data_IF_534206717500
#
_entry.id   IF_534206717500
#
_cell.length_a   1.000
_cell.length_b   1.000
_cell.length_c   1.000
_cell.angle_alpha   90.00
_cell.angle_beta   90.00
_cell.angle_gamma   90.00
#
_symmetry.space_group_name_H-M   'P 1'
#
loop_
_entity.id
_entity.type
_entity.pdbx_description
1 polymer ?
#
# COMPACT_ATOMS: atom_id res chain seq x y z
N UNK A 1 19.16 6.20 -15.13
CA UNK A 1 18.29 7.27 -14.94
C UNK A 1 17.00 6.21 -15.44
N UNK A 2 16.24 6.85 -14.30
CA UNK A 2 14.76 5.74 -13.95
C UNK A 2 13.99 6.24 -15.15
N UNK A 3 13.54 5.07 -15.97
CA UNK A 3 12.48 5.33 -17.43
C UNK A 3 11.07 5.74 -16.41
N UNK A 4 10.18 6.74 -17.47
CA UNK A 4 8.94 6.58 -17.27
C UNK A 4 7.66 5.76 -16.55
N UNK A 5 8.17 4.17 -16.97
CA UNK A 5 7.36 3.35 -16.52
C UNK A 5 7.10 2.31 -15.29
N UNK A 6 9.74 2.36 -14.88
CA UNK A 6 9.73 1.99 -13.87
C UNK A 6 9.48 3.06 -12.79
N UNK A 7 9.29 4.20 -12.92
CA UNK A 7 8.60 5.79 -12.35
C UNK A 7 7.53 5.45 -11.87
N UNK A 8 6.62 4.89 -12.69
CA UNK A 8 5.33 4.42 -12.41
C UNK A 8 5.05 3.78 -11.92
N UNK A 9 5.82 2.79 -12.18
CA UNK A 9 5.58 1.12 -10.72
C UNK A 9 5.97 1.21 -9.90
N UNK A 10 7.27 2.13 -9.53
CA UNK A 10 7.72 2.64 -8.02
C UNK A 10 6.74 3.44 -7.48
N UNK A 11 6.42 4.65 -8.05
CA UNK A 11 4.99 5.37 -7.34
C UNK A 11 3.72 4.36 -6.45
N UNK A 12 3.60 3.55 -7.73
CA UNK A 12 2.82 2.47 -7.24
C UNK A 12 3.03 1.38 -6.01
N UNK A 13 4.07 1.21 -5.76
CA UNK A 13 4.89 0.34 -4.91
C UNK A 13 4.71 1.26 -3.64
N UNK A 14 5.17 2.22 -3.65
CA UNK A 14 5.17 3.20 -2.51
C UNK A 14 3.87 3.61 -1.60
N UNK A 15 2.98 3.78 -2.33
CA UNK A 15 1.76 2.96 -2.14
C UNK A 15 1.23 2.06 -1.07
N UNK A 16 1.59 1.20 -1.33
CA UNK A 16 1.66 -0.48 -0.99
C UNK A 16 2.38 -0.35 0.91
N UNK A 17 3.79 -0.19 -0.01
CA UNK A 17 4.40 0.85 1.45
C UNK A 17 5.67 0.66 1.44
N UNK A 18 6.46 0.05 2.69
CA UNK A 18 8.43 0.20 2.17
C UNK A 18 9.00 -0.86 1.97
N UNK A 19 7.94 -1.99 2.41
CA UNK A 19 8.12 -3.67 1.33
C UNK A 19 7.08 -3.71 1.27
N UNK A 20 7.00 -4.77 -0.27
CA UNK A 20 6.02 -5.16 -0.90
C UNK A 20 6.68 -6.61 -1.36
N UNK A 21 5.73 -7.90 -1.41
CA UNK A 21 6.03 -8.80 -2.61
C UNK A 21 5.72 -8.58 -3.86
N UNK A 22 6.45 -8.86 -4.82
CA UNK A 22 5.98 -8.85 -6.32
C UNK A 22 4.29 -9.12 -6.86
N UNK A 23 3.90 -10.32 -6.32
CA UNK A 23 2.75 -10.57 -6.89
C UNK A 23 2.03 -9.53 -6.34
N UNK A 24 1.85 -9.24 -5.07
CA UNK A 24 0.67 -7.82 -4.48
C UNK A 24 1.15 -6.84 -5.41
N UNK A 25 1.95 -5.96 -5.90
CA UNK A 25 2.44 -5.14 -6.90
C UNK A 25 1.97 -5.38 -8.58
N UNK A 26 1.58 -6.65 -8.80
CA UNK A 26 1.63 -7.45 -10.27
C UNK A 26 -0.10 -7.64 -10.38
N UNK A 27 -0.53 -7.18 -9.41
CA UNK A 27 -2.06 -7.29 -9.04
C UNK A 27 -2.19 -5.92 -9.14
N UNK A 28 -1.58 -4.87 -8.60
CA UNK A 28 -1.50 -3.68 -8.49
C UNK A 28 -1.44 -2.80 -9.84
N UNK A 29 -0.56 -3.24 -10.20
CA UNK A 29 0.00 -2.29 -11.79
C UNK A 29 -0.42 -2.69 -13.12
N UNK A 30 -1.30 -3.94 -12.95
CA UNK A 30 -1.82 -4.43 -14.29
C UNK A 30 -0.71 -4.72 -15.30
N UNK A 31 0.39 -5.11 -14.90
CA UNK A 31 1.66 -5.21 -15.89
C UNK A 31 1.91 -6.80 -16.05
N UNK A 32 1.85 -7.02 -17.55
CA UNK A 32 3.04 -8.56 -17.65
C UNK A 32 3.86 -8.82 -16.60
N UNK A 33 4.24 -9.87 -16.54
CA UNK A 33 5.10 -10.20 -15.29
C UNK A 33 6.36 -9.66 -15.94
N UNK A 34 6.91 -9.96 -17.61
CA UNK A 34 8.11 -9.83 -17.83
C UNK A 34 8.73 -8.07 -17.96
N UNK A 35 7.50 -7.70 -18.14
CA UNK A 35 7.80 -6.44 -17.99
C UNK A 35 8.02 -5.69 -16.36
N UNK A 36 7.60 -6.24 -15.35
CA UNK A 36 7.58 -6.32 -14.46
C UNK A 36 9.24 -6.48 -13.63
N UNK A 37 9.56 -7.34 -14.21
CA UNK A 37 11.23 -8.22 -13.64
C UNK A 37 11.36 -7.05 -14.28
N UNK A 38 11.86 -7.01 -15.59
CA UNK A 38 12.63 -5.64 -16.06
C UNK A 38 12.44 -4.45 -15.13
N UNK A 39 11.60 -3.54 -14.80
CA UNK A 39 11.22 -3.16 -14.31
C UNK A 39 12.02 -2.63 -12.43
N UNK A 40 11.49 -3.85 -11.98
CA UNK A 40 12.01 -4.04 -10.73
C UNK A 40 13.80 -4.17 -10.32
N UNK A 41 14.13 -5.32 -11.27
CA UNK A 41 15.73 -5.25 -11.92
C UNK A 41 15.98 -3.87 -12.02
N UNK A 42 15.68 -3.22 -13.12
CA UNK A 42 16.44 -1.69 -13.01
C UNK A 42 16.20 -0.45 -11.71
N UNK A 43 15.22 -0.77 -11.30
CA UNK A 43 14.74 0.01 -9.73
C UNK A 43 15.89 -0.46 -8.52
N UNK A 44 16.19 -1.98 -8.89
CA UNK A 44 17.29 -2.18 -7.87
C UNK A 44 18.27 -1.75 -8.21
N UNK A 45 18.72 -2.14 -9.33
CA UNK A 45 20.10 -1.70 -10.22
C UNK A 45 20.70 -0.52 -10.11
N UNK A 46 19.80 0.57 -9.77
CA UNK A 46 19.67 1.45 -9.86
C UNK A 46 19.75 2.38 -8.04
N UNK A 47 19.46 1.16 -6.82
CA UNK A 47 19.53 1.53 -5.67
C UNK A 47 18.38 2.28 -4.89
N UNK A 48 17.00 2.21 -5.87
CA UNK A 48 16.20 2.79 -5.10
C UNK A 48 15.45 1.51 -4.09
N UNK A 49 15.02 0.30 -4.94
CA UNK A 49 14.87 -0.81 -4.14
C UNK A 49 16.15 -1.85 -3.48
N UNK A 50 15.56 -1.99 -3.01
CA UNK A 50 16.42 -3.97 -2.51
C UNK A 50 15.69 -4.98 -2.43
N UNK A 51 16.26 -5.81 -3.06
CA UNK A 51 15.81 -7.54 -3.06
C UNK A 51 16.15 -7.78 -1.88
N UNK A 52 15.45 -8.64 -1.67
CA UNK A 52 15.37 -9.38 -0.46
C UNK A 52 15.13 -10.87 -0.55
N UNK A 53 15.15 -12.22 0.33
CA UNK A 53 14.44 -13.31 -0.30
C UNK A 53 13.38 -13.37 -1.52
N UNK A 54 11.99 -13.01 -0.94
CA UNK A 54 10.71 -12.50 -1.30
C UNK A 54 10.10 -11.32 -1.20
N UNK A 55 11.05 -10.62 -1.07
CA UNK A 55 10.17 -9.07 -1.27
C UNK A 55 11.33 -8.18 -1.58
N UNK A 56 10.69 -6.54 -2.28
CA UNK A 56 11.47 -5.96 -2.13
C UNK A 56 11.19 -4.79 -1.38
N UNK A 57 11.83 -3.61 -0.92
CA UNK A 57 12.05 -2.74 -0.13
C UNK A 57 13.09 -1.81 -0.72
N UNK A 58 12.20 -0.68 -0.13
CA UNK A 58 12.80 0.82 -0.97
C UNK A 58 13.93 0.99 -0.04
N UNK A 59 15.29 1.64 -0.55
CA UNK A 59 16.52 1.69 0.69
C UNK A 59 16.09 2.45 1.64
N UNK A 60 15.38 3.42 1.77
CA UNK A 60 14.76 4.31 2.87
C UNK A 60 13.82 4.46 2.69
N UNK A 61 12.95 5.20 3.91
CA UNK A 61 11.54 5.53 3.87
C UNK A 61 11.47 7.27 3.29
N UNK A 62 12.75 8.21 3.01
CA UNK A 62 12.57 9.15 2.46
C UNK A 62 12.35 8.71 0.71
N UNK A 63 13.11 8.13 0.24
CA UNK A 63 12.83 7.96 -1.07
C UNK A 63 11.73 7.40 -1.66
N UNK A 64 10.62 6.36 -0.41
CA UNK A 64 9.64 6.01 -1.01
C UNK A 64 8.58 7.04 -0.81
N UNK A 65 8.55 7.99 0.18
CA UNK A 65 7.69 9.06 0.36
C UNK A 65 8.07 10.24 -0.65
N UNK A 66 9.23 10.59 -1.72
CA UNK A 66 9.14 10.57 -2.92
C UNK A 66 8.30 10.30 -3.88
N UNK A 67 8.62 9.21 -4.32
CA UNK A 67 7.75 8.21 -5.02
C UNK A 67 5.79 8.44 -4.62
N UNK A 68 5.58 8.28 -3.43
CA UNK A 68 4.52 8.16 -2.66
C UNK A 68 3.74 9.44 -3.13
N UNK A 69 4.48 10.63 -2.66
CA UNK A 69 3.81 12.38 -2.96
C UNK A 69 4.29 12.62 -4.52
N UNK A 70 4.74 11.93 -5.21
CA UNK A 70 4.31 12.19 -6.96
C UNK A 70 3.36 11.82 -7.60
N UNK A 71 2.66 10.81 -6.77
CA UNK A 71 0.58 10.56 -7.14
C UNK A 71 -0.03 11.57 -6.99
N UNK A 72 -0.80 12.03 -7.61
CA UNK A 72 -1.96 13.34 -7.51
C UNK A 72 -3.08 11.83 -5.96
N UNK A 73 -3.80 12.94 -5.77
CA UNK A 73 -4.45 12.56 -4.79
C UNK A 73 -5.26 11.27 -4.75
N UNK A 74 -5.95 11.94 -5.99
CA UNK A 74 -6.90 11.01 -6.63
C UNK A 74 -6.66 9.98 -6.79
N UNK A 75 -5.54 9.11 -7.86
CA UNK A 75 -4.73 8.38 -8.44
C UNK A 75 -4.20 7.68 -7.04
N UNK A 76 -3.95 8.55 -6.05
CA UNK A 76 -3.20 7.76 -4.89
C UNK A 76 -4.35 6.87 -4.28
N UNK A 77 -5.38 7.75 -3.58
CA UNK A 77 -6.94 6.95 -3.40
C UNK A 77 -6.98 5.84 -4.05
N UNK A 78 -7.12 5.78 -5.67
CA UNK A 78 -7.41 4.50 -6.31
C UNK A 78 -6.37 3.38 -6.34
N UNK A 79 -5.46 3.66 -6.26
CA UNK A 79 -4.13 2.99 -5.92
C UNK A 79 -4.63 2.20 -4.44
N UNK A 80 -4.57 2.78 -3.24
CA UNK A 80 -5.11 2.07 -1.94
C UNK A 80 -6.23 1.55 -2.20
N UNK A 81 -7.06 1.79 -2.92
CA UNK A 81 -8.47 1.22 -3.47
C UNK A 81 -7.88 -0.35 -3.50
N UNK A 82 -7.47 -0.37 -4.42
CA UNK A 82 -6.57 -1.44 -4.94
C UNK A 82 -5.84 -2.35 -4.73
N UNK A 83 -5.00 -2.03 -3.75
CA UNK A 83 -4.31 -2.63 -2.94
C UNK A 83 -5.63 -3.42 -1.61
N UNK A 84 -6.42 -2.64 -1.36
CA UNK A 84 -7.30 -3.31 -0.44
C UNK A 84 -8.14 -4.18 -0.91
N UNK A 85 -8.25 -3.94 -1.87
CA UNK A 85 -9.21 -5.14 -2.50
C UNK A 85 -8.02 -6.67 -2.79
N UNK A 86 -7.06 -6.44 -3.13
CA UNK A 86 -5.79 -7.44 -3.02
C UNK A 86 -5.73 -8.46 -1.98
N UNK A 87 -5.64 -6.87 -1.04
CA UNK A 87 -5.16 -7.52 0.63
C UNK A 87 -6.75 -8.60 1.05
N UNK A 88 -7.64 -8.26 1.13
CA UNK A 88 -9.01 -8.80 1.27
C UNK A 88 -9.20 -10.36 0.62
N UNK A 89 -8.87 -10.24 -0.63
CA UNK A 89 -8.41 -11.57 -1.22
C UNK A 89 -7.60 -12.40 -1.12
N UNK A 90 -6.58 -12.16 -0.29
CA UNK A 90 -5.76 -12.91 0.01
C UNK A 90 -5.47 -13.25 1.38
N UNK A 91 -6.30 -12.98 2.25
CA UNK A 91 -6.81 -12.94 3.58
C UNK A 91 -5.52 -12.57 4.64
N UNK A 92 -5.25 -11.08 4.24
CA UNK A 92 -4.64 -10.27 4.47
C UNK A 92 -5.11 -9.77 6.34
N UNK A 93 -4.01 -9.36 6.85
CA UNK A 93 -4.50 -9.12 8.24
C UNK A 93 -5.27 -7.84 8.34
N UNK A 94 -6.47 -7.53 9.54
CA UNK A 94 -7.19 -6.35 9.30
C UNK A 94 -6.92 -4.98 9.28
N UNK A 95 -5.46 -4.85 9.88
CA UNK A 95 -5.03 -3.60 10.38
C UNK A 95 -4.41 -3.10 8.70
N UNK A 96 -3.79 -3.79 7.96
CA UNK A 96 -2.92 -3.71 6.52
C UNK A 96 -4.63 -2.78 5.74
N UNK A 97 -5.85 -3.95 5.71
CA UNK A 97 -6.96 -3.31 4.73
C UNK A 97 -7.01 -2.43 5.59
N UNK A 98 -7.75 -2.03 6.60
CA UNK A 98 -8.06 -0.97 7.27
C UNK A 98 -7.40 -0.21 7.27
N UNK A 99 -5.67 0.25 7.36
CA UNK A 99 -4.90 1.19 6.62
C UNK A 99 -4.99 1.62 4.92
N UNK A 100 -5.34 1.02 4.07
CA UNK A 100 -5.53 1.41 2.55
C UNK A 100 -7.01 1.39 2.40
N UNK A 101 -8.08 1.15 3.31
CA UNK A 101 -9.83 1.15 3.30
C UNK A 101 -9.70 2.96 3.40
N UNK A 102 -8.70 3.46 4.78
CA UNK A 102 -9.53 4.46 5.04
C UNK A 102 -8.58 5.46 3.89
N UNK A 103 -7.31 4.98 3.57
CA UNK A 103 -6.38 5.89 2.79
C UNK A 103 -7.22 6.38 1.07
N UNK A 104 -7.47 5.29 1.15
CA UNK A 104 -8.87 5.12 0.17
C UNK A 104 -9.68 5.96 -0.26
N UNK A 105 -10.47 6.77 1.05
CA UNK A 105 -11.59 7.12 0.87
C UNK A 105 -11.44 9.10 0.52
N UNK A 106 -12.47 9.72 -0.51
CA UNK A 106 -13.79 8.97 -0.51
C UNK A 106 -14.06 7.73 -1.65
N UNK A 107 -12.67 7.32 -2.24
CA UNK A 107 -13.14 6.54 -3.46
C UNK A 107 -13.00 4.97 -2.84
N UNK A 108 -13.32 4.59 -1.44
CA UNK A 108 -13.22 3.14 -0.75
C UNK A 108 -14.85 3.32 -0.33
N UNK A 109 -15.20 2.03 0.52
CA UNK A 109 -16.81 1.89 1.13
C UNK A 109 -16.49 2.40 2.60
N UNK A 110 -16.61 3.55 3.24
CA UNK A 110 -16.28 3.97 4.79
C UNK A 110 -16.99 3.17 5.32
N UNK A 111 -18.13 2.29 5.27
CA UNK A 111 -18.40 1.12 6.01
C UNK A 111 -17.60 -0.20 6.21
N UNK A 112 -16.46 -0.48 4.95
CA UNK A 112 -15.89 -1.32 4.98
C UNK A 112 -15.01 -1.01 5.67
N UNK A 113 -14.53 0.63 5.27
CA UNK A 113 -13.24 1.24 6.24
C UNK A 113 -13.53 0.85 7.76
N UNK A 114 -14.43 1.24 8.02
CA UNK A 114 -14.92 1.42 9.82
C UNK A 114 -14.99 -0.07 10.73
N UNK A 115 -15.53 -1.00 9.73
CA UNK A 115 -15.58 -2.68 9.71
C UNK A 115 -13.63 -3.33 10.21
N UNK A 116 -13.29 -3.06 9.02
CA UNK A 116 -11.69 -3.62 9.31
C UNK A 116 -10.97 -2.44 10.16
N UNK A 117 -10.93 -1.61 10.60
CA UNK A 117 -10.74 -0.59 11.84
C UNK A 117 -11.07 -1.36 13.33
N UNK A 118 -12.41 -1.30 13.38
CA UNK A 118 -12.78 -1.89 14.38
C UNK A 118 -12.53 -3.39 14.71
N UNK A 119 -11.78 -4.24 13.07
CA UNK A 119 -11.55 -5.56 13.81
C UNK A 119 -10.07 -5.45 13.83
N UNK A 120 -8.89 -4.52 13.35
CA UNK A 120 -7.75 -4.30 13.49
C UNK A 120 -7.95 -4.15 15.05
N UNK A 121 -8.94 -2.96 15.69
CA UNK A 121 -8.53 -2.93 17.07
C UNK A 121 -9.00 -3.36 18.05
N UNK A 122 -9.17 -4.73 17.56
CA UNK A 122 -9.49 -5.82 18.21
C UNK A 122 -8.77 -7.08 18.46
N UNK A 123 -8.32 -7.00 17.79
CA UNK A 123 -6.87 -8.07 17.60
C UNK A 123 -5.83 -7.35 18.10
N UNK A 124 -5.65 -6.23 17.75
CA UNK A 124 -4.31 -6.02 18.09
C UNK A 124 -3.65 -6.60 19.76
N UNK A 125 -2.61 -6.69 20.38
CA UNK A 125 -2.20 -7.17 21.43
C UNK A 125 -1.48 -5.65 22.37
N UNK A 126 -1.01 -5.04 21.29
CA UNK A 126 -1.04 -3.50 21.80
C UNK A 126 -1.76 -2.53 22.13
N UNK A 127 -2.21 -2.06 23.87
CA UNK A 127 -3.40 -1.33 23.83
C UNK A 127 -2.82 -0.01 23.08
N UNK A 128 -1.80 0.64 22.71
CA UNK A 128 -1.32 1.96 22.45
C UNK A 128 -1.95 1.78 20.95
N UNK A 129 -2.04 0.97 19.82
CA UNK A 129 -2.05 1.02 18.97
C UNK A 129 -4.04 0.79 18.41
N UNK A 130 -3.80 -0.12 19.61
CA UNK A 130 -5.58 -0.43 19.48
C UNK A 130 -6.56 0.57 20.12
N UNK A 131 -6.34 1.56 20.93
CA UNK A 131 -6.69 2.89 20.76
C UNK A 131 -6.55 3.81 20.32
N UNK A 132 -5.33 4.02 19.34
CA UNK A 132 -5.28 4.44 17.55
C UNK A 132 -6.12 3.87 16.99
N UNK A 133 -6.19 2.95 16.81
CA UNK A 133 -7.81 2.03 15.49
C UNK A 133 -8.94 2.47 16.10
N UNK A 134 -9.52 2.59 17.25
CA UNK A 134 -10.77 2.72 18.10
C UNK A 134 -10.49 4.26 17.63
N UNK A 135 -10.20 4.94 17.84
CA UNK A 135 -9.95 6.63 17.77
C UNK A 135 -9.92 6.98 16.46
N UNK A 136 -9.22 6.11 15.22
CA UNK A 136 -9.71 6.32 13.71
C UNK A 136 -11.26 5.94 13.58
N UNK A 137 -11.45 4.69 13.64
CA UNK A 137 -13.06 4.19 14.06
C UNK A 137 -14.39 4.91 14.32
N UNK A 138 -14.00 5.84 15.40
CA UNK A 138 -14.89 6.83 15.43
C UNK A 138 -14.73 8.63 14.38
N UNK A 139 -13.85 8.53 13.84
CA UNK A 139 -13.63 9.63 13.23
C UNK A 139 -14.64 9.29 11.84
N UNK A 140 -14.41 7.42 11.33
CA UNK A 140 -15.64 7.66 10.34
C UNK A 140 -16.81 7.62 11.19
N UNK A 141 -17.43 7.29 11.91
CA UNK A 141 -18.60 7.72 12.07
C UNK A 141 -19.12 9.34 12.41
N UNK A 142 -18.48 9.99 12.93
CA UNK A 142 -18.60 11.49 12.78
C UNK A 142 -18.38 12.05 11.60
N UNK A 143 -18.27 11.58 10.55
CA UNK A 143 -18.12 11.89 8.63
C UNK A 143 -19.67 12.08 8.01
#
# INVERSE_FOLDING_TARGET
MIDTETDQVLRFAAVIGGSFEKPLLRHVVHRAEDSLDRMLHTATSSGVLRAEATRYRFRDNAIRLEFYRGLDEAVRCGVHRRVAVVLKSTGADAARIAHHLVAALPYSSAEEALRYTLEAGRASLDHSEAVALFAQALKLVER
#
